data_IF_449208942817
#
_entry.id   IF_449208942817
#
_cell.length_a   1.000
_cell.length_b   1.000
_cell.length_c   1.000
_cell.angle_alpha   90.00
_cell.angle_beta   90.00
_cell.angle_gamma   90.00
#
_symmetry.space_group_name_H-M   'P 1'
#
loop_
_entity.id
_entity.type
_entity.pdbx_description
1 polymer ?
#
# COMPACT_ATOMS: atom_id res chain seq x y z
N UNK A 1 -53.62 -21.46 30.88
CA UNK A 1 -52.65 -20.54 31.06
C UNK A 1 -52.42 -19.51 29.41
N UNK A 2 -53.08 -18.81 29.16
CA UNK A 2 -53.12 -18.06 27.70
C UNK A 2 -52.02 -17.01 27.35
N UNK A 3 -51.13 -16.98 26.62
CA UNK A 3 -50.36 -15.67 26.48
C UNK A 3 -51.13 -14.51 26.26
N UNK A 4 -50.15 -13.80 26.93
CA UNK A 4 -51.04 -11.94 26.81
C UNK A 4 -50.03 -11.07 25.67
N UNK A 5 -51.06 -11.49 24.70
CA UNK A 5 -50.39 -10.20 23.03
C UNK A 5 -49.82 -9.28 23.89
N UNK A 6 -48.43 -8.72 23.31
CA UNK A 6 -47.85 -7.09 23.63
C UNK A 6 -47.63 -6.38 22.55
N UNK A 7 -48.56 -5.38 21.96
CA UNK A 7 -48.77 -4.81 21.10
C UNK A 7 -47.92 -3.23 21.64
N UNK A 8 -46.11 -3.45 21.05
CA UNK A 8 -45.58 -2.54 20.64
C UNK A 8 -45.69 -1.46 19.67
N UNK A 9 -45.95 -0.12 20.24
CA UNK A 9 -46.73 1.04 19.74
C UNK A 9 -45.30 1.52 18.65
N UNK A 10 -45.87 1.38 17.41
CA UNK A 10 -44.60 1.87 16.17
C UNK A 10 -44.88 4.00 16.37
N UNK A 11 -43.93 4.41 16.81
CA UNK A 11 -43.53 5.60 16.94
C UNK A 11 -43.28 6.30 15.07
N UNK A 12 -43.67 7.09 14.44
CA UNK A 12 -42.99 7.38 13.17
C UNK A 12 -42.24 8.53 13.81
N UNK A 13 -40.99 8.90 13.02
CA UNK A 13 -40.02 10.01 12.91
C UNK A 13 -40.96 11.23 11.80
N UNK A 14 -40.67 12.33 12.91
CA UNK A 14 -40.92 13.29 11.98
C UNK A 14 -39.95 13.97 10.92
N UNK A 15 -40.48 14.62 9.36
CA UNK A 15 -39.58 15.49 8.71
C UNK A 15 -38.94 17.04 8.91
N UNK A 16 -37.65 16.46 8.96
CA UNK A 16 -37.11 17.91 8.89
C UNK A 16 -37.17 18.79 8.16
N UNK A 17 -37.52 19.61 7.82
CA UNK A 17 -37.56 20.56 6.67
C UNK A 17 -36.25 21.14 6.54
N UNK A 18 -35.29 20.60 5.88
CA UNK A 18 -33.36 21.68 5.74
C UNK A 18 -33.94 22.55 4.15
N UNK A 19 -34.15 23.70 4.45
CA UNK A 19 -33.92 24.88 3.57
C UNK A 19 -32.58 25.01 2.90
N UNK A 20 -33.06 24.87 1.16
CA UNK A 20 -31.81 25.23 0.13
C UNK A 20 -31.44 26.28 0.20
N UNK A 21 -29.88 26.65 0.42
CA UNK A 21 -29.56 27.81 -0.06
C UNK A 21 -28.68 27.78 -0.92
N UNK A 22 -29.47 28.53 -1.76
CA UNK A 22 -28.82 29.01 -3.51
C UNK A 22 -26.81 29.33 -3.38
N UNK A 23 -26.47 28.71 -3.78
CA UNK A 23 -25.17 28.96 -3.83
C UNK A 23 -24.65 29.40 -5.27
N UNK A 24 -24.44 30.95 -5.53
CA UNK A 24 -24.30 31.54 -6.58
C UNK A 24 -23.09 31.29 -7.57
N UNK A 25 -23.45 31.10 -9.02
CA UNK A 25 -22.49 30.56 -9.63
C UNK A 25 -20.77 31.29 -9.89
N UNK A 26 -19.92 30.84 -9.78
CA UNK A 26 -18.90 31.83 -10.32
C UNK A 26 -18.62 32.18 -11.66
N UNK A 27 -18.02 33.03 -12.15
CA UNK A 27 -17.78 33.74 -13.74
C UNK A 27 -16.68 33.58 -13.86
N UNK A 28 -16.86 33.35 -15.55
CA UNK A 28 -15.45 32.57 -16.47
C UNK A 28 -14.29 33.23 -16.14
N UNK A 29 -13.24 33.12 -15.89
CA UNK A 29 -12.43 33.78 -16.48
C UNK A 29 -11.63 33.41 -17.86
N UNK A 30 -11.41 34.49 -18.48
CA UNK A 30 -11.28 35.08 -19.90
C UNK A 30 -9.72 34.24 -20.26
N UNK A 31 -9.56 34.03 -21.49
CA UNK A 31 -8.43 33.31 -21.64
C UNK A 31 -7.44 34.39 -22.36
N UNK A 32 -6.24 34.66 -22.15
CA UNK A 32 -5.01 35.51 -22.28
C UNK A 32 -4.42 34.94 -22.93
N UNK A 33 -4.02 34.86 -24.05
CA UNK A 33 -3.25 34.37 -25.21
C UNK A 33 -1.96 35.24 -24.89
N UNK A 34 -0.90 33.84 -24.80
CA UNK A 34 0.61 34.05 -25.06
C UNK A 34 1.42 33.70 -25.62
N UNK A 35 1.59 34.16 -26.69
CA UNK A 35 2.98 33.41 -27.59
C UNK A 35 4.54 33.76 -27.10
N UNK A 36 5.10 32.59 -27.01
CA UNK A 36 6.91 33.00 -26.79
C UNK A 36 7.42 31.77 -27.00
N UNK A 37 7.74 31.42 -28.66
CA UNK A 37 9.30 32.29 -28.99
C UNK A 37 10.11 30.73 -28.55
N UNK A 38 10.12 29.94 -29.65
CA UNK A 38 11.40 28.91 -30.04
C UNK A 38 12.38 29.91 -29.96
N UNK A 39 13.24 29.01 -29.07
CA UNK A 39 15.01 28.99 -28.92
C UNK A 39 15.54 27.52 -29.08
N UNK A 40 15.96 27.60 -29.82
CA UNK A 40 17.16 26.44 -30.44
C UNK A 40 18.16 27.06 -29.71
N UNK A 41 18.92 25.91 -28.89
CA UNK A 41 20.31 25.94 -29.00
C UNK A 41 20.99 24.08 -28.84
N UNK A 42 21.64 24.20 -29.68
CA UNK A 42 22.34 22.72 -29.96
C UNK A 42 23.66 22.98 -28.92
N UNK A 43 24.18 21.80 -28.39
CA UNK A 43 25.33 22.03 -27.38
C UNK A 43 25.78 20.55 -27.66
N UNK A 44 26.54 20.46 -28.49
CA UNK A 44 27.62 19.63 -28.41
C UNK A 44 28.06 18.09 -27.62
N UNK A 45 28.14 17.34 -27.97
CA UNK A 45 28.15 16.06 -27.35
C UNK A 45 29.86 15.79 -27.14
N UNK A 46 30.33 15.43 -25.51
CA UNK A 46 31.49 14.92 -25.32
C UNK A 46 31.26 13.15 -25.08
N UNK A 47 31.77 12.58 -25.92
CA UNK A 47 32.08 10.68 -25.83
C UNK A 47 32.95 10.40 -24.56
N UNK A 48 32.61 10.06 -23.69
CA UNK A 48 33.13 9.20 -23.01
C UNK A 48 33.21 7.53 -22.67
N UNK A 49 33.91 7.29 -23.61
CA UNK A 49 34.06 5.58 -23.29
C UNK A 49 34.54 5.05 -21.31
N UNK A 50 33.66 4.40 -21.06
CA UNK A 50 33.34 3.90 -19.88
C UNK A 50 33.83 2.63 -19.60
N UNK A 51 34.74 2.24 -19.64
CA UNK A 51 35.12 0.55 -19.03
C UNK A 51 34.99 0.22 -18.08
N UNK A 52 33.89 -0.92 -18.44
CA UNK A 52 33.00 -1.25 -17.38
C UNK A 52 33.71 -2.94 -16.29
N UNK A 53 34.46 -2.31 -15.21
CA UNK A 53 34.95 -3.41 -15.32
C UNK A 53 33.84 -3.67 -13.78
N UNK A 54 33.09 -5.20 -14.53
CA UNK A 54 32.07 -6.23 -13.53
C UNK A 54 33.01 -6.83 -12.47
N UNK A 55 32.85 -5.93 -11.18
CA UNK A 55 33.72 -7.15 -10.08
C UNK A 55 31.98 -8.02 -9.42
N UNK A 56 32.41 -9.38 -9.88
CA UNK A 56 31.11 -10.33 -9.68
C UNK A 56 31.92 -10.34 -7.87
N UNK A 57 30.86 -9.72 -7.31
CA UNK A 57 31.20 -10.26 -5.44
C UNK A 57 30.33 -11.62 -5.16
N UNK A 58 30.70 -12.09 -4.69
CA UNK A 58 30.45 -13.79 -4.57
C UNK A 58 29.91 -13.11 -2.97
N UNK A 59 28.50 -13.39 -3.24
CA UNK A 59 27.67 -13.69 -1.70
C UNK A 59 27.99 -14.91 -1.04
N UNK A 60 29.12 -15.00 0.24
CA UNK A 60 28.94 -15.56 1.13
C UNK A 60 27.68 -16.10 1.82
N UNK A 61 26.73 -17.08 1.83
CA UNK A 61 25.57 -17.31 2.48
C UNK A 61 26.04 -17.71 3.73
N UNK A 62 26.46 -17.51 5.10
CA UNK A 62 26.00 -17.84 6.37
C UNK A 62 24.48 -18.18 6.59
N UNK A 63 24.41 -19.25 7.28
CA UNK A 63 23.48 -20.20 7.63
C UNK A 63 22.64 -19.04 8.75
N UNK A 64 21.50 -18.34 7.89
CA UNK A 64 20.90 -16.94 8.80
C UNK A 64 19.83 -18.05 9.85
N UNK A 65 20.21 -17.63 10.76
CA UNK A 65 19.28 -18.01 12.33
C UNK A 65 17.81 -16.72 11.97
N UNK A 66 16.74 -16.79 11.72
CA UNK A 66 15.71 -16.05 11.68
C UNK A 66 15.78 -15.21 12.56
N UNK A 67 15.94 -13.65 12.32
CA UNK A 67 15.46 -12.74 13.08
C UNK A 67 14.40 -12.58 14.02
N UNK A 68 14.65 -11.95 15.24
CA UNK A 68 13.80 -11.77 16.02
C UNK A 68 13.32 -10.37 16.07
N UNK A 69 12.04 -10.36 15.69
CA UNK A 69 11.24 -9.15 15.89
C UNK A 69 10.22 -9.31 17.12
N UNK A 70 9.67 -7.91 17.36
CA UNK A 70 9.72 -6.56 16.85
C UNK A 70 11.49 -6.02 17.09
N UNK A 71 11.94 -5.14 16.66
CA UNK A 71 13.91 -4.58 15.92
C UNK A 71 13.32 -2.70 16.21
N UNK A 72 14.26 -1.95 17.04
CA UNK A 72 14.46 -1.05 17.19
C UNK A 72 15.67 -0.80 16.49
N UNK A 73 15.48 0.47 15.78
CA UNK A 73 16.59 0.44 14.43
C UNK A 73 16.40 2.17 14.20
N UNK A 74 17.49 3.00 13.57
CA UNK A 74 18.03 3.79 13.25
C UNK A 74 17.56 4.07 12.12
N UNK A 75 16.91 5.50 11.60
CA UNK A 75 16.32 5.79 10.03
C UNK A 75 16.81 5.35 8.85
N UNK A 76 18.26 5.71 9.34
CA UNK A 76 19.35 5.26 8.49
C UNK A 76 19.12 3.39 7.53
N UNK A 77 18.93 2.81 8.81
CA UNK A 77 19.06 1.41 8.48
C UNK A 77 17.86 1.03 8.05
N UNK A 78 16.75 1.93 7.59
CA UNK A 78 15.13 1.47 7.06
C UNK A 78 15.39 0.60 6.27
N UNK A 79 16.22 1.18 5.17
CA UNK A 79 16.08 0.57 3.59
C UNK A 79 16.95 -1.11 3.51
N UNK A 80 17.46 -1.36 4.69
CA UNK A 80 18.44 -2.43 4.78
C UNK A 80 17.41 -3.25 5.67
N UNK A 81 16.82 -2.87 6.73
CA UNK A 81 16.30 -3.79 7.39
C UNK A 81 15.06 -4.05 6.77
N UNK A 82 14.21 -3.24 5.92
CA UNK A 82 12.65 -3.61 4.82
C UNK A 82 13.00 -4.71 3.95
N UNK A 83 14.57 -5.04 3.61
CA UNK A 83 15.53 -5.64 2.48
C UNK A 83 15.36 -6.66 3.39
N UNK A 84 15.83 -6.46 4.32
CA UNK A 84 15.87 -7.81 5.27
C UNK A 84 14.74 -8.73 5.85
N UNK A 85 13.85 -8.37 5.88
CA UNK A 85 12.73 -8.65 6.15
C UNK A 85 11.84 -9.35 4.94
N UNK A 86 11.70 -8.51 3.55
CA UNK A 86 11.45 -9.10 2.48
C UNK A 86 12.49 -10.71 1.64
N UNK A 87 13.53 -10.41 2.17
CA UNK A 87 14.48 -11.50 2.28
C UNK A 87 14.11 -12.83 3.16
N UNK A 88 13.15 -12.77 3.89
CA UNK A 88 12.55 -13.81 4.74
C UNK A 88 11.12 -13.80 4.46
N UNK A 89 10.57 -13.45 3.53
CA UNK A 89 9.11 -13.32 2.78
C UNK A 89 7.94 -12.94 3.97
N UNK A 90 8.88 -12.00 4.89
CA UNK A 90 7.99 -11.35 5.66
C UNK A 90 7.26 -10.08 5.03
N UNK A 91 6.40 -9.58 5.42
CA UNK A 91 6.20 -8.13 4.96
C UNK A 91 6.61 -7.14 6.24
N UNK A 92 7.30 -6.43 6.34
CA UNK A 92 7.67 -5.17 7.20
C UNK A 92 6.63 -4.37 7.51
N UNK A 93 6.44 -3.93 8.31
CA UNK A 93 5.73 -3.14 9.62
C UNK A 93 6.13 -1.98 10.48
N UNK A 94 6.80 -1.18 9.97
CA UNK A 94 7.74 -0.36 10.17
C UNK A 94 6.61 1.02 10.90
N UNK A 95 7.04 1.31 12.21
CA UNK A 95 6.37 2.08 12.95
C UNK A 95 7.32 3.13 13.78
N UNK A 96 6.51 3.94 13.18
CA UNK A 96 7.41 5.32 13.02
C UNK A 96 6.76 6.60 14.39
N UNK A 97 6.09 6.27 15.01
CA UNK A 97 6.13 7.06 16.31
C UNK A 97 5.61 8.31 16.38
N UNK A 98 5.08 9.07 15.42
CA UNK A 98 4.56 10.02 14.85
C UNK A 98 5.84 10.83 14.03
N UNK A 99 6.62 10.27 12.77
CA UNK A 99 7.22 10.19 11.39
C UNK A 99 7.01 9.29 10.63
N UNK A 100 5.44 9.23 10.73
CA UNK A 100 5.56 8.42 9.43
C UNK A 100 5.68 8.91 7.98
N UNK A 101 5.33 10.56 7.92
CA UNK A 101 5.57 11.16 6.96
C UNK A 101 7.19 11.13 6.13
N UNK A 102 8.19 11.32 7.27
CA UNK A 102 9.41 11.09 6.64
C UNK A 102 9.86 9.29 5.95
N UNK A 103 9.08 8.45 6.80
CA UNK A 103 9.20 7.04 6.11
C UNK A 103 8.21 7.05 4.51
N UNK A 104 7.09 7.48 4.49
CA UNK A 104 6.35 7.66 3.50
C UNK A 104 6.89 8.00 2.20
N UNK A 105 7.83 9.57 2.68
CA UNK A 105 8.44 10.41 1.66
C UNK A 105 9.74 9.33 0.93
N UNK A 106 10.51 8.83 2.20
CA UNK A 106 11.43 7.77 1.31
C UNK A 106 11.25 6.64 0.63
N UNK A 107 9.84 6.26 0.75
CA UNK A 107 9.33 4.91 -0.06
C UNK A 107 8.72 5.71 -0.94
N UNK A 108 7.93 6.41 -1.13
CA UNK A 108 7.77 7.56 -2.66
C UNK A 108 9.02 7.83 -3.20
N UNK A 109 10.07 8.21 -2.97
CA UNK A 109 11.33 8.35 -3.19
C UNK A 109 12.15 7.05 -3.99
N UNK A 110 12.09 5.94 -3.44
CA UNK A 110 12.36 4.67 -3.77
C UNK A 110 11.53 3.89 -4.77
N UNK A 111 10.42 4.58 -5.46
CA UNK A 111 9.86 4.02 -6.31
C UNK A 111 9.06 3.02 -6.34
N UNK A 112 8.54 2.83 -4.93
CA UNK A 112 7.20 2.17 -4.01
C UNK A 112 6.11 2.90 -5.03
N UNK A 113 4.97 1.43 -4.87
CA UNK A 113 3.24 2.11 -5.60
C UNK A 113 3.44 2.25 -4.47
N UNK A 114 2.80 3.37 -3.90
CA UNK A 114 2.04 3.83 -2.77
C UNK A 114 0.40 3.59 -2.53
N UNK A 115 0.20 3.31 -1.75
CA UNK A 115 -1.40 3.03 -1.25
C UNK A 115 -1.70 3.49 -0.08
N UNK A 116 -2.20 5.07 -0.33
CA UNK A 116 -2.13 5.63 0.80
C UNK A 116 -3.95 5.75 1.60
N UNK A 117 -3.67 4.89 2.92
CA UNK A 117 -4.84 4.41 3.34
C UNK A 117 -5.98 5.38 4.25
N UNK A 118 -5.39 6.94 3.93
CA UNK A 118 -6.23 8.07 4.60
C UNK A 118 -7.09 8.18 3.07
N UNK A 119 -6.30 8.24 2.25
CA UNK A 119 -7.22 8.65 0.87
C UNK A 119 -8.49 7.72 0.57
N UNK A 120 -7.92 6.23 0.72
CA UNK A 120 -8.90 5.42 0.67
C UNK A 120 -9.88 5.51 1.83
N UNK A 121 -10.07 5.84 2.44
CA UNK A 121 -10.88 6.50 3.65
C UNK A 121 -11.60 7.27 3.60
N UNK A 122 -10.41 8.51 3.05
CA UNK A 122 -11.35 9.95 2.11
C UNK A 122 -12.05 9.67 1.28
N UNK A 123 -12.32 8.71 0.42
CA UNK A 123 -13.17 8.62 -0.90
C UNK A 123 -13.88 7.91 -0.79
N UNK A 124 -14.23 6.70 0.34
CA UNK A 124 -15.27 5.59 0.31
C UNK A 124 -15.84 6.13 1.64
N UNK A 125 -15.44 6.36 2.72
CA UNK A 125 -15.96 6.79 4.04
C UNK A 125 -16.81 8.33 4.10
N UNK A 126 -15.49 9.15 3.43
CA UNK A 126 -15.80 10.25 3.81
C UNK A 126 -16.62 11.25 3.07
N UNK A 127 -16.08 11.35 1.62
CA UNK A 127 -17.04 11.94 0.35
C UNK A 127 -17.35 11.13 -0.20
N UNK A 128 -17.61 9.87 -0.14
CA UNK A 128 -18.63 8.75 -0.88
C UNK A 128 -18.28 9.09 -1.68
N UNK A 129 -17.86 9.58 -2.91
CA UNK A 129 -17.09 9.60 -4.41
C UNK A 129 -16.59 8.24 -5.14
N UNK A 130 -16.49 7.21 -4.19
CA UNK A 130 -16.40 5.82 -4.72
C UNK A 130 -16.91 4.93 -3.67
N UNK A 131 -17.65 3.94 -4.14
CA UNK A 131 -18.20 2.40 -3.33
C UNK A 131 -16.74 1.85 -2.79
N UNK A 132 -17.09 1.17 -1.68
CA UNK A 132 -16.43 -0.36 -1.41
C UNK A 132 -15.56 -1.14 -2.84
N UNK A 133 -16.37 -1.19 -3.89
CA UNK A 133 -16.15 -2.09 -4.74
C UNK A 133 -15.14 -1.82 -5.79
N UNK A 134 -15.44 -0.22 -6.06
CA UNK A 134 -14.41 -0.20 -6.67
C UNK A 134 -13.41 0.35 -6.15
N UNK A 135 -13.46 1.17 -5.14
CA UNK A 135 -11.93 0.58 -4.13
C UNK A 135 -11.18 -0.22 -4.15
N UNK A 136 -12.03 -1.30 -4.49
CA UNK A 136 -11.33 -2.54 -4.28
C UNK A 136 -10.42 -2.91 -5.36
N UNK A 137 -11.25 -2.79 -6.65
CA UNK A 137 -10.87 -2.99 -7.99
C UNK A 137 -9.42 -1.66 -8.17
N UNK A 138 -9.80 -0.79 -7.80
CA UNK A 138 -8.31 0.40 -7.88
C UNK A 138 -7.57 -0.23 -6.95
N UNK A 139 -7.17 -0.76 -5.58
CA UNK A 139 -6.41 -1.42 -4.99
C UNK A 139 -5.85 -2.41 -5.79
N UNK A 140 -6.65 -3.75 -6.05
CA UNK A 140 -5.96 -4.76 -6.78
C UNK A 140 -5.41 -4.20 -8.38
N UNK A 141 -6.12 -2.98 -9.50
CA UNK A 141 -4.89 -2.66 -10.23
C UNK A 141 -3.61 -2.19 -10.32
N UNK A 142 -3.56 -1.69 -8.48
CA UNK A 142 -2.01 -0.91 -8.23
C UNK A 142 -1.13 -1.97 -7.94
N UNK A 143 -1.79 -2.93 -7.02
CA UNK A 143 -0.95 -3.92 -6.79
C UNK A 143 -0.52 -5.41 -8.25
N UNK A 144 -1.65 -5.40 -8.70
CA UNK A 144 -1.86 -6.09 -10.07
C UNK A 144 -0.44 -4.87 -11.03
N UNK A 145 -0.16 -4.11 -11.11
CA UNK A 145 1.08 -2.94 -11.35
C UNK A 145 2.11 -3.35 -10.85
N UNK A 146 2.55 -3.11 -9.77
CA UNK A 146 3.20 -3.35 -8.95
C UNK A 146 3.85 -4.59 -9.40
N UNK A 147 3.07 -6.00 -8.96
CA UNK A 147 3.74 -7.12 -9.48
C UNK A 147 4.25 -7.22 -10.78
N UNK A 148 3.90 -6.53 -11.95
CA UNK A 148 4.01 -6.95 -13.29
C UNK A 148 5.34 -6.24 -13.00
N UNK A 149 5.34 -4.99 -12.46
CA UNK A 149 6.87 -4.49 -12.73
C UNK A 149 8.39 -5.05 -11.78
N UNK A 150 8.02 -5.69 -10.60
CA UNK A 150 8.40 -5.95 -9.83
C UNK A 150 8.82 -4.78 -8.48
N UNK A 151 7.75 -3.88 -8.37
CA UNK A 151 7.55 -2.99 -7.74
C UNK A 151 7.57 -3.19 -6.30
N UNK A 152 7.80 -3.08 -5.23
CA UNK A 152 7.29 -3.01 -3.71
C UNK A 152 6.67 -2.28 -3.89
N UNK A 153 5.53 -2.63 -3.11
CA UNK A 153 4.26 -1.78 -2.36
C UNK A 153 4.17 -1.49 -1.15
N UNK A 154 3.91 0.02 -1.38
CA UNK A 154 3.95 0.73 -0.08
C UNK A 154 2.66 1.03 1.05
N UNK A 155 2.17 0.55 2.11
CA UNK A 155 0.50 0.79 2.48
C UNK A 155 0.83 1.97 3.72
N UNK A 156 0.56 3.36 2.62
CA UNK A 156 0.96 4.28 4.23
C UNK A 156 -0.56 4.20 5.18
N UNK A 157 -0.42 3.95 6.51
CA UNK A 157 -1.26 3.81 7.15
C UNK A 157 -1.60 5.64 7.99
N UNK A 158 -0.51 6.05 7.96
CA UNK A 158 -0.39 7.42 8.90
C UNK A 158 -0.82 7.04 10.28
N UNK A 159 -2.03 7.76 10.85
CA UNK A 159 -2.13 7.89 12.05
C UNK A 159 -3.62 7.18 11.69
N UNK A 160 -3.66 6.55 10.68
CA UNK A 160 -5.14 5.91 10.46
C UNK A 160 -5.07 4.27 10.39
N UNK A 161 -6.40 3.77 11.50
CA UNK A 161 -6.21 2.23 11.28
C UNK A 161 -7.69 1.78 10.33
N UNK A 162 -7.27 2.00 8.74
CA UNK A 162 -7.90 1.24 8.04
C UNK A 162 -8.39 0.04 8.27
N UNK A 163 -9.70 -0.56 7.91
CA UNK A 163 -10.74 -1.91 8.26
C UNK A 163 -9.95 -2.57 6.99
N UNK A 164 -8.81 -2.76 6.41
CA UNK A 164 -8.23 -3.63 5.30
C UNK A 164 -8.98 -4.89 5.55
N UNK A 165 -8.62 -5.86 6.58
CA UNK A 165 -9.21 -6.95 6.86
C UNK A 165 -10.61 -7.44 6.80
N UNK A 166 -11.29 -6.30 6.96
CA UNK A 166 -13.03 -6.52 6.82
C UNK A 166 -13.04 -6.51 5.78
N UNK A 167 -12.91 -4.53 4.91
CA UNK A 167 -13.80 -4.08 4.24
C UNK A 167 -13.25 -4.17 2.81
N UNK A 168 -11.50 -3.94 2.57
CA UNK A 168 -10.96 -4.08 1.75
C UNK A 168 -10.63 -5.43 0.93
N UNK A 169 -10.05 -5.90 1.84
CA UNK A 169 -9.86 -7.59 1.67
C UNK A 169 -11.06 -8.50 0.98
N UNK A 170 -10.46 -8.90 -0.44
CA UNK A 170 -11.66 -9.71 -0.86
C UNK A 170 -11.16 -10.39 -1.83
N UNK A 171 -11.71 -11.98 -1.54
CA UNK A 171 -11.38 -13.13 -2.69
C UNK A 171 -11.45 -12.76 -4.04
N UNK A 172 -12.34 -11.94 -4.87
CA UNK A 172 -12.71 -11.36 -6.13
C UNK A 172 -11.48 -9.80 -6.14
N UNK A 173 -11.40 -9.28 -5.50
CA UNK A 173 -9.61 -7.90 -5.44
C UNK A 173 -9.06 -8.76 -4.56
N UNK A 174 -8.65 -7.13 -3.39
CA UNK A 174 -7.10 -7.86 -2.53
C UNK A 174 -7.18 -8.49 -1.73
N UNK A 175 -6.73 -9.85 -2.11
CA UNK A 175 -6.93 -11.18 -0.89
C UNK A 175 -5.92 -10.97 0.66
N UNK A 176 -6.60 -11.32 1.55
CA UNK A 176 -6.32 -10.73 2.87
C UNK A 176 -4.31 -11.70 2.91
N UNK A 177 -4.17 -12.34 2.05
CA UNK A 177 -2.76 -13.14 2.10
C UNK A 177 -2.02 -11.95 1.19
N UNK A 178 -2.16 -10.96 0.64
CA UNK A 178 -1.30 -9.88 0.16
C UNK A 178 -0.76 -9.63 1.45
N UNK A 179 -1.02 -9.19 2.54
CA UNK A 179 -0.32 -8.77 4.09
C UNK A 179 0.76 -10.16 4.70
N UNK A 180 0.84 -11.57 3.78
CA UNK A 180 1.61 -12.61 4.24
C UNK A 180 2.24 -12.54 3.11
N UNK A 181 3.83 -12.28 2.80
CA UNK A 181 4.09 -12.41 1.55
C UNK A 181 4.57 -13.52 1.03
N UNK A 182 5.24 -14.32 2.61
CA UNK A 182 5.49 -16.09 2.03
C UNK A 182 3.95 -16.77 1.43
N UNK A 183 2.71 -16.50 1.78
CA UNK A 183 1.76 -17.15 1.47
C UNK A 183 1.29 -16.91 -0.22
N UNK A 184 1.30 -15.34 0.22
CA UNK A 184 1.18 -14.65 -1.46
C UNK A 184 1.56 -15.28 -2.26
N UNK A 185 2.91 -14.99 -2.32
CA UNK A 185 3.99 -15.43 -3.48
C UNK A 185 4.02 -17.12 -3.68
N UNK A 186 3.48 -17.94 -2.56
CA UNK A 186 3.69 -19.41 -2.99
C UNK A 186 4.86 -20.32 -2.89
N UNK A 187 5.28 -20.24 -1.71
CA UNK A 187 6.78 -21.15 -1.57
C UNK A 187 6.53 -22.21 -2.48
N UNK A 188 5.36 -23.08 -2.35
CA UNK A 188 5.83 -24.85 -2.07
C UNK A 188 4.62 -25.21 -3.59
N UNK A 189 3.72 -24.50 -3.87
CA UNK A 189 2.67 -25.01 -5.39
C UNK A 189 3.77 -25.02 -6.44
N UNK A 190 4.20 -26.21 -6.80
CA UNK A 190 4.54 -26.56 -8.36
C UNK A 190 3.71 -25.76 -9.18
N UNK A 191 2.31 -25.96 -9.34
CA UNK A 191 1.75 -25.02 -10.34
C UNK A 191 1.59 -23.70 -9.30
N UNK A 192 1.92 -22.46 -10.72
CA UNK A 192 1.95 -21.51 -10.91
C UNK A 192 0.23 -20.81 -10.54
N UNK A 193 -0.38 -21.87 -11.28
CA UNK A 193 -2.33 -22.07 -11.05
C UNK A 193 -2.49 -21.38 -9.40
N UNK A 194 -2.43 -22.20 -8.75
CA UNK A 194 -3.19 -22.38 -7.27
C UNK A 194 -2.91 -21.07 -6.11
N UNK A 195 -1.79 -20.12 -6.96
CA UNK A 195 -1.02 -19.23 -6.40
C UNK A 195 -1.83 -18.29 -5.70
N UNK A 196 -2.46 -17.80 -4.82
CA UNK A 196 -3.39 -17.33 -4.04
C UNK A 196 -3.41 -15.83 -4.83
N UNK A 197 -2.59 -14.89 -5.04
CA UNK A 197 -2.15 -13.95 -6.47
C UNK A 197 -3.05 -13.85 -7.13
N UNK A 198 -3.00 -15.31 -8.17
CA UNK A 198 -3.64 -15.54 -9.64
C UNK A 198 -5.09 -15.11 -9.83
N UNK A 199 -5.36 -15.48 -8.55
CA UNK A 199 -7.19 -14.65 -8.90
C UNK A 199 -7.19 -13.39 -8.76
N UNK A 200 -6.46 -12.60 -8.40
CA UNK A 200 -6.98 -11.12 -8.14
C UNK A 200 -6.04 -10.95 -9.97
N UNK A 201 -5.12 -11.42 -10.75
CA UNK A 201 -5.04 -11.24 -11.52
C UNK A 201 -6.21 -11.54 -13.33
N UNK A 202 -6.54 -10.49 -13.81
CA UNK A 202 -7.69 -10.80 -14.66
C UNK A 202 -7.16 -11.44 -15.90
N UNK A 203 -8.34 -11.31 -16.82
CA UNK A 203 -7.07 -11.81 -18.60
C UNK A 203 -6.59 -10.46 -19.01
N UNK A 204 -7.83 -9.54 -19.02
CA UNK A 204 -7.12 -7.83 -19.26
C UNK A 204 -5.86 -7.42 -18.59
N UNK A 205 -5.20 -7.86 -17.45
CA UNK A 205 -3.84 -7.50 -17.04
C UNK A 205 -3.16 -8.33 -17.77
N UNK A 206 -3.14 -8.85 -18.36
CA UNK A 206 -2.09 -10.45 -18.70
C UNK A 206 -1.85 -9.54 -20.17
N UNK A 207 -2.54 -9.15 -21.18
CA UNK A 207 -2.27 -8.90 -22.40
C UNK A 207 -0.98 -7.82 -22.42
N UNK A 208 -0.86 -7.26 -21.51
CA UNK A 208 0.56 -5.88 -21.31
C UNK A 208 1.74 -6.67 -20.63
N UNK A 209 1.82 -8.36 -19.93
CA UNK A 209 2.59 -8.32 -18.71
C UNK A 209 3.98 -8.99 -19.41
N UNK A 210 4.73 -7.50 -19.11
CA UNK A 210 6.27 -8.06 -19.49
C UNK A 210 6.75 -9.58 -19.26
N UNK A 211 7.51 -10.14 -19.82
CA UNK A 211 7.56 -11.39 -19.79
C UNK A 211 6.78 -12.57 -19.53
N UNK A 212 6.86 -13.61 -18.74
CA UNK A 212 5.76 -14.45 -18.20
C UNK A 212 4.49 -13.68 -17.64
N UNK A 213 3.18 -14.03 -18.53
CA UNK A 213 2.46 -13.41 -18.21
C UNK A 213 1.48 -13.89 -16.90
N UNK A 214 1.07 -13.33 -15.94
CA UNK A 214 0.92 -14.00 -14.21
C UNK A 214 2.19 -14.12 -13.59
N UNK A 215 3.05 -13.84 -13.75
CA UNK A 215 4.69 -14.14 -12.37
C UNK A 215 4.43 -12.80 -12.50
N UNK A 216 4.44 -12.74 -10.89
CA UNK A 216 5.28 -12.09 -9.96
C UNK A 216 6.99 -11.78 -10.61
N UNK A 217 6.77 -10.21 -10.76
CA UNK A 217 8.63 -9.97 -11.25
C UNK A 217 9.35 -9.98 -9.86
N UNK A 218 10.37 -10.44 -9.88
CA UNK A 218 11.56 -10.22 -8.40
C UNK A 218 11.47 -8.77 -8.16
N UNK A 219 11.78 -8.84 -7.29
CA UNK A 219 11.69 -7.13 -6.19
C UNK A 219 10.33 -6.79 -5.62
N UNK A 220 9.41 -7.30 -5.76
CA UNK A 220 8.27 -7.13 -5.17
C UNK A 220 8.10 -7.72 -3.60
N UNK A 221 7.92 -6.72 -2.92
CA UNK A 221 7.36 -7.12 -1.80
C UNK A 221 6.38 -5.87 -0.98
N UNK A 222 6.42 -6.05 0.54
CA UNK A 222 5.07 -5.39 1.15
C UNK A 222 5.51 -5.06 2.52
N UNK A 223 5.76 -3.50 2.58
CA UNK A 223 5.88 -2.38 3.08
C UNK A 223 4.92 -1.75 4.10
N UNK A 224 4.68 -1.88 4.87
CA UNK A 224 3.45 -1.19 5.68
C UNK A 224 3.78 0.11 6.87
N UNK A 225 3.54 1.31 7.08
CA UNK A 225 4.59 1.97 7.76
C UNK A 225 2.83 2.97 8.36
N UNK A 226 3.10 2.90 9.95
CA UNK A 226 2.11 3.67 10.38
C UNK A 226 3.11 4.47 11.40
N UNK A 227 2.08 5.60 12.08
CA UNK A 227 2.13 6.44 12.66
C UNK A 227 2.10 6.61 14.42
N UNK A 228 1.25 5.43 14.34
CA UNK A 228 1.47 4.66 16.02
C UNK A 228 2.21 4.43 16.29
N UNK A 229 2.16 4.63 17.68
CA UNK A 229 2.92 3.93 18.82
C UNK A 229 3.08 2.29 18.63
N UNK A 230 4.03 1.53 19.09
CA UNK A 230 3.91 -0.46 19.87
C UNK A 230 3.02 0.16 20.26
N UNK A 231 2.36 0.03 21.32
CA UNK A 231 1.43 0.02 22.04
C UNK A 231 0.28 0.41 21.24
N UNK A 232 -0.27 1.30 20.66
CA UNK A 232 -1.13 1.96 19.90
C UNK A 232 -1.69 0.92 18.60
N UNK A 233 -0.64 0.01 17.90
CA UNK A 233 -0.46 -0.66 16.81
C UNK A 233 -1.13 -2.10 17.32
N UNK A 234 -0.81 -2.10 18.73
CA UNK A 234 -1.56 -3.70 19.09
C UNK A 234 -3.30 -3.67 19.16
N UNK A 235 -3.21 -2.08 19.83
CA UNK A 235 -5.00 -2.17 20.06
C UNK A 235 -5.68 -1.93 18.21
N UNK A 236 -5.16 -1.14 17.82
CA UNK A 236 -5.84 -0.44 16.82
C UNK A 236 -5.84 -1.07 15.08
N UNK A 237 -4.38 -1.64 14.64
CA UNK A 237 -4.13 -2.43 13.38
C UNK A 237 -4.53 -3.94 13.86
N UNK A 238 -4.92 -4.95 14.65
CA UNK A 238 -5.11 -5.99 15.17
C UNK A 238 -6.24 -6.27 14.31
N UNK A 239 -7.58 -5.52 14.49
CA UNK A 239 -8.98 -5.60 13.42
C UNK A 239 -8.26 -4.98 11.87
N UNK A 240 -7.79 -3.92 11.94
CA UNK A 240 -7.82 -3.22 10.82
C UNK A 240 -6.51 -4.04 10.00
N UNK A 241 -5.59 -4.77 9.99
CA UNK A 241 -4.40 -5.39 8.88
C UNK A 241 -5.32 -6.73 9.26
N UNK A 242 -4.85 -7.85 8.20
CA UNK A 242 -4.80 -9.01 8.42
C UNK A 242 -3.13 -9.82 8.53
N UNK A 243 -3.26 -10.89 9.31
CA UNK A 243 -2.01 -11.30 9.54
C UNK A 243 -0.79 -10.50 10.59
N UNK A 244 -1.47 -9.42 11.24
CA UNK A 244 -0.35 -8.62 11.80
C UNK A 244 0.58 -9.35 12.77
N UNK A 245 0.48 -10.35 13.22
CA UNK A 245 1.55 -11.25 13.74
C UNK A 245 2.66 -11.83 13.27
N UNK A 246 2.45 -12.31 11.73
CA UNK A 246 3.50 -12.19 11.31
C UNK A 246 3.89 -11.50 10.46
N UNK A 247 4.05 -10.31 10.67
CA UNK A 247 4.69 -9.04 10.76
C UNK A 247 5.66 -8.86 10.75
N UNK A 248 7.26 -8.37 10.32
CA UNK A 248 8.23 -8.09 10.75
C UNK A 248 8.17 -6.82 11.22
N UNK A 249 8.04 -6.46 12.63
CA UNK A 249 7.65 -5.12 13.07
C UNK A 249 9.18 -4.66 13.35
N UNK A 250 9.47 -3.24 12.33
CA UNK A 250 10.55 -2.40 12.68
C UNK A 250 10.07 -0.90 13.62
N UNK A 251 10.73 -0.96 14.75
CA UNK A 251 10.24 0.84 15.45
C UNK A 251 11.14 1.19 14.65
N UNK A 252 11.12 2.63 14.59
CA UNK A 252 11.97 3.57 14.54
C UNK A 252 12.22 4.18 15.28
N UNK A 253 13.49 4.45 15.87
CA UNK A 253 14.45 5.30 17.05
C UNK A 253 14.22 6.73 16.96
N UNK A 254 13.09 7.45 17.34
CA UNK A 254 12.87 8.83 17.25
C UNK A 254 14.27 10.09 17.34
N UNK A 255 15.26 9.34 18.37
CA UNK A 255 16.84 9.86 18.40
C UNK A 255 17.45 10.04 16.60
N UNK A 256 16.99 9.14 15.82
CA UNK A 256 17.27 9.20 14.37
C UNK A 256 17.32 10.57 13.87
N UNK A 257 16.01 11.03 14.50
CA UNK A 257 15.89 12.41 13.45
C UNK A 257 16.51 13.65 13.55
N UNK A 258 16.94 13.83 14.99
CA UNK A 258 17.73 15.00 15.89
C UNK A 258 19.16 14.83 14.87
#
# INVERSE_FOLDING_TARGET
>A
MAPKKSTAKSTAPSPLKSAAKAVVAPKDPKPATEKSATEKSATEEPKAEKTAVTAVVEKVEEPKVPPVWPRKIDFKALADEVKLAASWDRTALVVCNGKAKEADTFFTYSGHAQIDAKWVLAETAIKKTMSVEEMQEDLRRRVVGAMKHGLPVHVAMANSAVSFKEKFCSEKGLPACFFKVKEFKGETEKDVKDRPYRKMVKDEDLKDWPGMPGYIKEGFHVVVTTDFSMENCKEFLTDALPFLEDMAIIEIDLASFT
#
